data_IF_884668151186
#
_entry.id   IF_884668151186
#
_cell.length_a   1.000
_cell.length_b   1.000
_cell.length_c   1.000
_cell.angle_alpha   90.00
_cell.angle_beta   90.00
_cell.angle_gamma   90.00
#
_symmetry.space_group_name_H-M   'P 1'
#
loop_
_entity.id
_entity.type
_entity.pdbx_description
1 polymer ?
#
# COMPACT_ATOMS: atom_id res chain seq x y z
N UNK A 1 14.08 -9.39 10.99
CA UNK A 1 12.74 -10.33 11.99
C UNK A 1 11.63 -9.86 10.59
N UNK A 2 10.51 -10.91 10.92
CA UNK A 2 8.98 -10.31 9.85
C UNK A 2 8.56 -9.89 11.32
N UNK A 3 7.39 -8.90 11.16
CA UNK A 3 6.02 -8.41 11.82
C UNK A 3 4.76 -9.19 11.53
N UNK A 4 4.29 -8.66 11.09
CA UNK A 4 2.90 -8.71 10.78
C UNK A 4 2.82 -10.64 10.02
N UNK A 5 3.78 -11.33 9.55
CA UNK A 5 3.61 -12.85 9.01
C UNK A 5 2.76 -12.84 7.76
N UNK A 6 2.74 -11.85 6.50
CA UNK A 6 1.58 -11.71 5.94
C UNK A 6 2.13 -13.02 4.94
N UNK A 7 0.78 -13.49 3.71
CA UNK A 7 1.54 -14.28 2.97
C UNK A 7 1.37 -13.49 1.25
N UNK A 8 0.39 -12.71 1.31
CA UNK A 8 0.60 -11.92 -0.12
C UNK A 8 0.40 -10.47 0.39
N UNK A 9 1.28 -9.36 -0.53
CA UNK A 9 1.23 -7.81 -0.54
C UNK A 9 0.93 -7.44 -1.34
N UNK A 10 -0.03 -6.54 -1.49
CA UNK A 10 -0.42 -5.98 -2.99
C UNK A 10 0.00 -4.10 -3.09
N UNK A 11 0.32 -3.92 -4.01
CA UNK A 11 1.04 -2.32 -3.91
C UNK A 11 0.09 -2.24 -5.56
N UNK A 12 -0.91 -0.75 -5.07
CA UNK A 12 -1.98 -0.38 -5.90
C UNK A 12 -1.11 1.03 -6.13
N UNK A 13 -1.24 1.32 -7.85
CA UNK A 13 -0.58 2.32 -8.28
C UNK A 13 -1.44 2.67 -9.34
N UNK A 14 -2.09 4.00 -9.78
CA UNK A 14 -2.74 4.53 -10.37
C UNK A 14 -2.78 4.44 -11.80
N UNK A 15 -3.23 4.03 -12.81
CA UNK A 15 -3.68 3.42 -13.96
C UNK A 15 -2.67 4.41 -14.84
N UNK A 16 -2.99 5.98 -14.50
CA UNK A 16 -2.03 7.25 -15.20
C UNK A 16 -0.96 7.34 -14.94
N UNK A 17 -0.10 6.33 -14.52
CA UNK A 17 1.31 5.79 -14.59
C UNK A 17 2.13 4.66 -14.45
N UNK A 18 1.86 4.23 -16.08
CA UNK A 18 2.08 3.04 -17.00
C UNK A 18 3.43 2.88 -16.62
N UNK A 19 4.26 3.78 -16.33
CA UNK A 19 6.07 3.06 -15.84
C UNK A 19 6.15 2.84 -14.66
N UNK A 20 5.82 3.63 -13.61
CA UNK A 20 5.63 3.56 -12.78
C UNK A 20 5.04 1.81 -12.45
N UNK A 21 3.97 1.66 -12.91
CA UNK A 21 3.45 0.00 -12.91
C UNK A 21 4.51 -0.77 -13.68
N UNK A 22 4.59 -0.48 -14.73
CA UNK A 22 6.54 -1.43 -15.49
C UNK A 22 7.19 -1.45 -14.59
N UNK A 23 7.96 -0.71 -13.81
CA UNK A 23 9.05 -0.83 -12.72
C UNK A 23 8.83 -1.46 -11.75
N UNK A 24 7.40 -1.11 -11.02
CA UNK A 24 7.54 -1.87 -9.74
C UNK A 24 6.81 -3.41 -10.48
N UNK A 25 6.22 -3.43 -11.61
CA UNK A 25 5.63 -5.19 -11.74
C UNK A 25 7.39 -5.84 -11.97
N UNK A 26 8.44 -4.99 -12.72
CA UNK A 26 9.44 -6.37 -12.97
C UNK A 26 10.20 -6.46 -11.44
N UNK A 27 10.40 -5.39 -10.70
CA UNK A 27 11.14 -5.41 -9.32
C UNK A 27 10.08 -6.86 -8.61
N UNK A 28 9.10 -6.60 -8.72
CA UNK A 28 7.81 -7.43 -8.00
C UNK A 28 8.10 -8.83 -8.78
N UNK A 29 8.53 -9.37 -9.86
CA UNK A 29 8.70 -10.58 -9.73
C UNK A 29 9.74 -11.07 -9.38
N UNK A 30 10.56 -10.40 -8.38
CA UNK A 30 11.54 -11.50 -7.64
C UNK A 30 11.04 -12.03 -6.39
N UNK A 31 9.80 -11.45 -6.21
CA UNK A 31 8.89 -12.17 -5.52
C UNK A 31 7.90 -12.52 -5.46
N UNK A 32 7.22 -13.71 -5.33
CA UNK A 32 6.30 -14.58 -5.02
C UNK A 32 4.87 -13.63 -4.30
N UNK A 33 5.32 -12.93 -3.52
CA UNK A 33 4.22 -12.70 -2.62
C UNK A 33 3.88 -11.32 -2.72
N UNK A 34 4.59 -10.18 -3.69
CA UNK A 34 4.39 -9.42 -4.06
C UNK A 34 3.75 -9.07 -5.25
N UNK A 35 2.21 -8.43 -5.27
CA UNK A 35 1.67 -8.15 -6.67
C UNK A 35 1.18 -6.40 -6.74
N UNK A 36 1.60 -6.20 -7.77
CA UNK A 36 1.18 -4.78 -8.30
C UNK A 36 -0.15 -4.67 -9.12
N UNK A 37 -0.77 -4.05 -8.60
CA UNK A 37 -2.40 -3.42 -9.07
C UNK A 37 -2.59 -2.55 -9.70
N UNK A 38 -3.28 -2.07 -10.87
CA UNK A 38 -3.69 -0.74 -11.39
C UNK A 38 -5.00 -0.67 -10.94
N UNK A 39 -5.04 0.86 -10.61
CA UNK A 39 -6.11 1.60 -10.04
C UNK A 39 -6.72 2.32 -10.87
N UNK A 40 -8.05 2.66 -10.67
CA UNK A 40 -8.96 3.58 -11.72
C UNK A 40 -8.34 4.73 -10.47
N UNK A 41 -8.55 6.31 -11.15
CA UNK A 41 -7.92 7.70 -10.81
C UNK A 41 -9.13 7.97 -10.08
N UNK A 42 -10.27 7.20 -9.39
CA UNK A 42 -10.92 7.63 -8.83
C UNK A 42 -11.45 7.23 -7.06
N UNK A 43 -11.05 7.97 -6.15
CA UNK A 43 -11.32 7.23 -4.70
C UNK A 43 -12.22 8.45 -3.71
N UNK A 44 -13.38 8.12 -3.13
CA UNK A 44 -13.73 9.38 -2.27
C UNK A 44 -13.40 8.87 -0.44
N UNK A 45 -13.85 9.85 0.21
CA UNK A 45 -13.90 8.84 1.90
C UNK A 45 -14.22 7.79 2.02
N UNK A 46 -13.62 6.94 3.02
CA UNK A 46 -13.76 5.14 2.87
C UNK A 46 -12.72 4.89 1.87
N UNK A 47 -11.58 5.22 0.97
CA UNK A 47 -10.68 4.52 0.10
C UNK A 47 -10.15 3.17 0.45
N UNK A 48 -9.57 3.12 1.67
CA UNK A 48 -9.14 1.68 2.46
C UNK A 48 -10.30 0.91 2.54
N UNK A 49 -11.61 0.77 2.26
CA UNK A 49 -12.37 -0.03 2.23
C UNK A 49 -12.37 -0.37 0.98
N UNK A 50 -12.26 0.27 0.03
CA UNK A 50 -13.03 -0.31 -1.53
C UNK A 50 -11.55 -0.32 -2.19
N UNK A 51 -10.33 -0.45 -1.34
CA UNK A 51 -9.22 -0.84 -1.89
C UNK A 51 -9.27 -2.26 -1.84
N UNK A 52 -9.82 -2.83 0.05
CA UNK A 52 -9.84 -3.89 0.26
C UNK A 52 -11.29 -4.27 -0.73
N UNK A 53 -11.88 -4.35 -0.86
CA UNK A 53 -12.95 -4.81 -1.76
C UNK A 53 -12.69 -4.98 -3.30
N UNK A 54 -12.01 -4.49 -3.66
CA UNK A 54 -11.19 -4.46 -5.56
C UNK A 54 -10.50 -5.34 -5.09
N UNK A 55 -9.31 -4.84 -4.54
CA UNK A 55 -8.45 -6.08 -4.80
C UNK A 55 -8.55 -7.41 -4.21
N UNK A 56 -9.31 -7.78 -3.28
CA UNK A 56 -9.53 -8.85 -2.91
C UNK A 56 -10.66 -9.47 -2.48
N UNK A 57 -11.37 -8.69 -3.01
CA UNK A 57 -12.98 -9.12 -2.79
C UNK A 57 -13.81 -9.40 -1.70
N UNK A 58 -13.08 -8.51 -0.66
CA UNK A 58 -13.27 -8.39 1.05
C UNK A 58 -14.41 -7.33 1.17
N UNK A 59 -15.24 -7.68 1.62
CA UNK A 59 -16.05 -6.41 2.65
C UNK A 59 -16.06 -6.13 3.78
N UNK A 60 -15.41 -4.93 4.29
CA UNK A 60 -14.99 -4.67 5.70
C UNK A 60 -17.00 -3.80 6.05
N UNK A 61 -17.20 -4.30 7.09
CA UNK A 61 -18.10 -4.25 7.61
C UNK A 61 -18.25 -2.44 8.23
N UNK A 62 -19.43 -1.89 8.10
CA UNK A 62 -19.48 -0.71 8.06
C UNK A 62 -19.07 0.30 9.65
N UNK A 63 -18.74 -0.19 10.21
CA UNK A 63 -18.53 -0.30 11.73
C UNK A 63 -17.01 -0.36 11.77
N UNK A 64 -16.26 -1.64 10.82
CA UNK A 64 -15.25 -2.50 10.87
C UNK A 64 -13.89 -1.99 10.78
N UNK A 65 -12.91 -1.92 10.91
CA UNK A 65 -11.23 -2.19 10.33
C UNK A 65 -11.03 -3.16 9.62
N UNK A 66 -10.01 -2.87 8.63
CA UNK A 66 -9.86 -3.52 7.39
C UNK A 66 -8.73 -4.76 8.37
N UNK A 67 -8.45 -4.99 9.25
CA UNK A 67 -8.05 -5.97 10.50
C UNK A 67 -9.39 -6.77 11.04
N UNK A 68 -10.63 -6.59 10.56
CA UNK A 68 -11.86 -7.15 10.57
C UNK A 68 -11.77 -8.33 9.95
N UNK A 69 -11.06 -8.10 8.40
CA UNK A 69 -10.87 -9.14 7.73
C UNK A 69 -9.72 -9.40 7.36
N UNK A 70 -8.65 -9.32 8.25
CA UNK A 70 -7.19 -9.52 8.14
C UNK A 70 -6.38 -8.88 7.17
N UNK A 71 -6.98 -7.91 7.26
CA UNK A 71 -6.24 -6.68 5.78
C UNK A 71 -5.28 -5.49 6.92
N UNK A 72 -4.37 -5.37 6.56
CA UNK A 72 -3.41 -3.76 7.27
C UNK A 72 -3.72 -2.82 5.90
N UNK A 73 -3.77 -1.76 5.70
CA UNK A 73 -3.66 -1.17 4.34
C UNK A 73 -2.63 0.19 5.16
N UNK A 74 -1.60 0.59 3.87
CA UNK A 74 -0.67 1.50 4.76
C UNK A 74 -0.46 2.39 3.12
N UNK A 75 -0.33 3.98 3.65
CA UNK A 75 -0.21 4.40 2.46
C UNK A 75 1.81 4.53 2.30
N UNK A 76 1.90 4.11 1.34
CA UNK A 76 3.38 4.44 0.55
C UNK A 76 4.30 5.14 1.53
N UNK A 77 3.77 6.05 1.69
CA UNK A 77 4.48 7.69 2.95
C UNK A 77 4.81 6.67 4.16
N UNK A 78 4.10 6.11 4.59
CA UNK A 78 4.26 5.11 6.04
C UNK A 78 5.19 4.02 5.75
N UNK A 79 5.30 3.58 4.28
CA UNK A 79 6.07 2.53 4.31
C UNK A 79 7.35 3.13 4.18
N UNK A 80 7.67 4.36 3.48
CA UNK A 80 8.87 4.80 3.09
C UNK A 80 9.55 5.82 4.64
N UNK A 81 8.45 6.04 5.57
CA UNK A 81 8.72 6.21 6.64
C UNK A 81 9.61 5.37 7.37
N UNK A 82 8.65 4.05 7.64
CA UNK A 82 9.23 2.67 8.20
C UNK A 82 10.23 2.06 7.96
N UNK A 83 10.82 2.07 6.54
CA UNK A 83 12.37 1.69 5.70
C UNK A 83 13.43 2.91 6.73
N UNK A 84 13.15 4.13 6.21
CA UNK A 84 14.03 5.19 6.71
C UNK A 84 14.19 4.82 7.90
N UNK A 85 13.09 4.77 9.11
CA UNK A 85 13.58 4.90 10.50
C UNK A 85 14.31 3.21 10.65
N UNK A 86 13.87 2.41 10.22
CA UNK A 86 14.30 0.87 10.50
C UNK A 86 15.55 0.47 9.77
N UNK A 87 15.66 0.67 8.79
CA UNK A 87 16.92 0.16 7.65
C UNK A 87 17.91 1.28 7.52
N UNK A 88 17.16 2.12 7.43
CA UNK A 88 18.48 3.30 7.72
C UNK A 88 19.06 4.43 9.12
N UNK A 89 17.86 3.94 9.91
CA UNK A 89 18.09 4.83 10.99
C UNK A 89 17.76 6.39 11.48
N UNK A 90 17.14 6.89 9.82
CA UNK A 90 16.63 8.39 9.94
C UNK A 90 15.47 8.31 10.85
N UNK A 91 15.54 9.10 11.72
CA UNK A 91 14.17 9.19 12.40
C UNK A 91 13.35 10.16 11.75
N UNK A 92 11.83 9.88 11.32
CA UNK A 92 10.89 10.32 11.17
C UNK A 92 10.53 11.95 11.69
N UNK A 93 10.96 13.18 10.43
CA UNK A 93 10.58 14.24 11.08
C UNK A 93 9.24 14.72 9.95
N UNK A 94 8.28 15.35 10.10
CA UNK A 94 7.15 15.49 9.63
C UNK A 94 7.33 16.50 8.37
N UNK A 95 7.97 16.25 7.13
CA UNK A 95 7.64 17.09 6.19
C UNK A 95 6.78 18.06 5.63
N UNK A 96 6.37 18.89 6.62
CA UNK A 96 6.05 20.01 5.66
C UNK A 96 6.71 20.77 4.99
N UNK A 97 5.83 21.16 3.68
CA UNK A 97 6.68 21.45 2.63
C UNK A 97 7.59 20.44 1.18
N UNK A 98 6.88 20.27 0.81
CA UNK A 98 7.12 19.97 -0.56
C UNK A 98 6.41 19.70 -1.41
N UNK A 99 5.41 20.98 -1.51
CA UNK A 99 3.95 21.17 -2.17
C UNK A 99 4.17 22.91 -2.25
N UNK A 100 4.93 22.80 -3.13
CA UNK A 100 5.26 24.65 -3.93
C UNK A 100 5.79 24.64 -5.14
#
# INVERSE_FOLDING_TARGET
EKILGVDKIFVGVEENKPEAIKNLTDLANKSSKVEITSLKTKYPQGAEKMLIKRILGREVPEKGLPLDVGVVVLNVGTVLAIYQAVIKGIPYYFQQSLAS
#
